data_IF_249941014277
#
_entry.id   IF_249941014277
#
_cell.length_a   1.000
_cell.length_b   1.000
_cell.length_c   1.000
_cell.angle_alpha   90.00
_cell.angle_beta   90.00
_cell.angle_gamma   90.00
#
_symmetry.space_group_name_H-M   'P 1'
#
loop_
_entity.id
_entity.type
_entity.pdbx_description
1 polymer ?
#
# COMPACT_ATOMS: atom_id res chain seq x y z
N UNK A 1 56.89 -27.70 33.87
CA UNK A 1 55.14 -27.04 33.91
C UNK A 1 55.07 -27.50 32.93
N UNK A 2 53.80 -28.39 32.75
CA UNK A 2 53.35 -28.48 31.16
C UNK A 2 51.85 -27.69 30.96
N UNK A 3 52.51 -27.13 29.75
CA UNK A 3 51.27 -26.48 28.91
C UNK A 3 49.94 -27.44 28.20
N UNK A 4 48.82 -27.42 28.70
CA UNK A 4 48.00 -27.91 28.03
C UNK A 4 47.03 -26.91 27.37
N UNK A 5 46.91 -27.27 26.17
CA UNK A 5 46.11 -26.27 25.25
C UNK A 5 44.94 -27.28 24.89
N UNK A 6 44.11 -26.79 25.23
CA UNK A 6 42.71 -27.07 24.77
C UNK A 6 41.98 -26.30 23.44
N UNK A 7 41.82 -27.31 22.61
CA UNK A 7 41.10 -27.30 21.55
C UNK A 7 39.89 -27.35 21.48
N UNK A 8 38.91 -26.37 21.37
CA UNK A 8 37.20 -26.26 21.48
C UNK A 8 37.33 -26.52 19.90
N UNK A 9 36.42 -27.52 19.99
CA UNK A 9 36.01 -27.92 18.27
C UNK A 9 34.24 -27.19 18.21
N UNK A 10 34.46 -25.95 17.49
CA UNK A 10 32.83 -25.55 17.33
C UNK A 10 32.50 -26.43 15.97
N UNK A 11 30.93 -27.07 16.76
CA UNK A 11 30.07 -27.10 16.31
C UNK A 11 29.28 -26.75 15.95
N UNK A 12 29.57 -25.97 14.16
CA UNK A 12 28.49 -25.31 13.42
C UNK A 12 27.50 -26.34 12.90
N UNK A 13 26.76 -26.41 13.85
CA UNK A 13 25.16 -26.51 13.52
C UNK A 13 24.35 -25.66 11.93
N UNK A 14 24.62 -26.60 11.26
CA UNK A 14 23.36 -25.89 9.93
C UNK A 14 21.91 -26.15 10.03
N UNK A 15 21.35 -24.84 10.52
CA UNK A 15 20.07 -25.44 10.16
C UNK A 15 19.76 -24.98 8.70
N UNK A 16 19.26 -26.23 8.56
CA UNK A 16 18.87 -25.89 7.02
C UNK A 16 17.12 -25.48 7.40
N UNK A 17 17.22 -24.32 6.23
CA UNK A 17 15.92 -23.79 6.21
C UNK A 17 14.91 -24.63 5.48
N UNK A 18 13.85 -24.62 6.54
CA UNK A 18 12.43 -25.81 5.67
C UNK A 18 12.03 -25.01 4.83
N UNK A 19 12.15 -25.20 3.26
CA UNK A 19 11.47 -24.32 2.28
C UNK A 19 10.14 -24.43 2.79
N UNK A 20 9.20 -23.09 2.95
CA UNK A 20 7.77 -23.44 2.70
C UNK A 20 7.27 -24.09 2.06
N UNK A 21 5.99 -25.09 2.23
CA UNK A 21 5.03 -25.62 0.99
C UNK A 21 3.68 -24.69 1.33
N UNK A 22 3.61 -24.60 -0.29
CA UNK A 22 2.44 -23.42 -0.59
C UNK A 22 1.07 -24.61 -0.89
N UNK A 23 0.02 -24.32 -0.98
CA UNK A 23 -0.95 -25.13 -1.47
C UNK A 23 -2.14 -24.44 -2.35
N UNK A 24 -2.15 -24.28 -3.49
CA UNK A 24 -2.95 -23.38 -4.21
C UNK A 24 -4.86 -23.91 -4.18
N UNK A 25 -5.46 -22.53 -3.97
CA UNK A 25 -7.12 -22.78 -3.74
C UNK A 25 -7.34 -21.68 -4.71
N UNK A 26 -8.18 -21.84 -5.37
CA UNK A 26 -8.79 -21.07 -6.55
C UNK A 26 -10.14 -21.03 -5.70
N UNK A 27 -10.44 -19.47 -5.38
CA UNK A 27 -11.68 -18.95 -4.88
C UNK A 27 -12.39 -18.01 -5.90
N UNK A 28 -12.37 -17.13 -6.95
CA UNK A 28 -13.08 -17.10 -8.11
C UNK A 28 -11.98 -16.91 -9.59
N UNK A 29 -12.70 -17.99 -10.39
CA UNK A 29 -12.24 -17.67 -11.83
C UNK A 29 -12.73 -16.54 -12.49
N UNK A 30 -13.73 -16.27 -12.02
CA UNK A 30 -14.46 -14.87 -12.88
C UNK A 30 -14.25 -13.57 -12.28
N UNK A 31 -13.14 -12.85 -12.35
CA UNK A 31 -12.48 -11.85 -12.01
C UNK A 31 -12.09 -11.54 -13.61
N UNK A 32 -12.67 -10.11 -13.50
CA UNK A 32 -12.67 -9.25 -14.99
C UNK A 32 -10.75 -8.52 -14.96
N UNK A 33 -10.39 -7.86 -14.23
CA UNK A 33 -9.21 -7.35 -13.97
C UNK A 33 -8.58 -7.80 -12.94
N UNK A 34 -8.96 -7.56 -11.67
CA UNK A 34 -8.45 -7.78 -10.06
C UNK A 34 -7.66 -6.86 -10.01
N UNK A 35 -7.45 -5.60 -10.25
CA UNK A 35 -6.45 -3.87 -9.67
C UNK A 35 -5.94 -4.41 -8.50
N UNK A 36 -6.83 -4.62 -7.74
CA UNK A 36 -6.71 -4.19 -6.09
C UNK A 36 -7.16 -5.30 -5.34
N UNK A 37 -6.39 -5.65 -4.07
CA UNK A 37 -6.65 -7.15 -3.52
C UNK A 37 -6.31 -6.54 -2.25
N UNK A 38 -7.29 -6.93 -0.64
CA UNK A 38 -6.92 -6.21 0.47
C UNK A 38 -7.51 -7.52 1.48
N UNK A 39 -6.78 -7.39 2.25
CA UNK A 39 -7.34 -8.89 3.56
C UNK A 39 -7.95 -7.95 4.87
N UNK A 40 -9.20 -8.24 5.20
CA UNK A 40 -9.33 -7.48 6.45
C UNK A 40 -11.17 -8.66 6.87
N UNK A 41 -11.10 -9.00 8.38
CA UNK A 41 -12.11 -9.05 8.51
C UNK A 41 -13.48 -7.91 8.30
N UNK A 42 -14.17 -8.33 7.38
CA UNK A 42 -15.64 -7.52 6.94
C UNK A 42 -16.60 -7.61 7.55
N UNK A 43 -16.92 -8.49 8.52
CA UNK A 43 -18.51 -8.72 9.19
C UNK A 43 -17.96 -8.96 10.66
N UNK A 44 -17.07 -8.65 11.03
CA UNK A 44 -16.69 -8.82 12.86
C UNK A 44 -16.39 -10.43 13.20
N UNK A 45 -16.51 -11.47 12.42
CA UNK A 45 -16.57 -13.33 13.00
C UNK A 45 -14.75 -13.34 13.66
N UNK A 46 -13.58 -12.53 12.92
CA UNK A 46 -12.42 -12.45 13.71
C UNK A 46 -11.97 -13.38 12.34
N UNK A 47 -12.69 -14.13 11.39
CA UNK A 47 -11.53 -14.23 10.22
C UNK A 47 -10.94 -13.30 9.39
N UNK A 48 -9.90 -13.72 8.10
CA UNK A 48 -9.65 -12.63 7.76
C UNK A 48 -10.18 -13.02 6.57
N UNK A 49 -11.18 -11.80 5.74
CA UNK A 49 -11.51 -12.35 4.34
C UNK A 49 -11.10 -11.51 3.29
N UNK A 50 -11.45 -11.82 2.08
CA UNK A 50 -10.76 -11.15 0.84
C UNK A 50 -11.74 -10.34 0.34
N UNK A 51 -11.29 -9.08 0.00
CA UNK A 51 -11.87 -8.15 -0.75
C UNK A 51 -10.98 -7.49 -1.70
N UNK A 52 -12.22 -7.65 -3.15
CA UNK A 52 -11.18 -7.60 -4.28
C UNK A 52 -11.69 -6.49 -5.25
N UNK A 53 -10.94 -5.48 -5.24
CA UNK A 53 -11.50 -4.14 -5.95
C UNK A 53 -11.05 -4.76 -7.70
N UNK A 54 -12.14 -4.84 -8.80
CA UNK A 54 -12.49 -5.54 -9.51
C UNK A 54 -12.64 -4.18 -10.56
N UNK A 55 -12.75 -4.73 -12.17
CA UNK A 55 -12.93 -3.57 -13.17
C UNK A 55 -13.87 -2.44 -12.36
N UNK A 56 -15.17 -3.41 -12.61
CA UNK A 56 -16.27 -2.40 -12.47
C UNK A 56 -17.21 -2.55 -11.22
N UNK A 57 -17.07 -3.54 -10.32
CA UNK A 57 -17.48 -3.94 -8.91
C UNK A 57 -16.31 -3.74 -7.98
N UNK A 58 -16.69 -4.20 -6.54
CA UNK A 58 -16.50 -4.00 -5.12
C UNK A 58 -16.77 -5.50 -4.62
N UNK A 59 -16.06 -6.46 -4.64
CA UNK A 59 -16.38 -7.33 -3.67
C UNK A 59 -15.64 -8.43 -2.62
N UNK A 60 -16.25 -8.58 -1.65
CA UNK A 60 -15.20 -9.68 -0.80
C UNK A 60 -16.21 -11.19 -0.77
N UNK A 61 -14.77 -11.82 -0.78
CA UNK A 61 -15.43 -13.02 0.02
C UNK A 61 -15.39 -13.64 1.14
N UNK A 62 -15.96 -13.98 2.00
CA UNK A 62 -16.64 -14.89 3.56
C UNK A 62 -15.52 -15.66 3.80
N UNK A 63 -14.61 -15.58 4.74
CA UNK A 63 -13.87 -16.93 4.90
C UNK A 63 -14.70 -17.50 6.15
N UNK A 64 -14.39 -19.29 5.95
CA UNK A 64 -14.03 -20.27 5.37
C UNK A 64 -15.01 -20.34 3.79
N UNK A 65 -16.16 -19.95 3.81
CA UNK A 65 -16.93 -20.75 2.64
C UNK A 65 -16.36 -20.29 1.47
N UNK A 66 -15.72 -18.60 1.47
CA UNK A 66 -15.22 -18.06 0.29
C UNK A 66 -17.26 -17.52 -0.31
N UNK A 67 -17.80 -17.31 0.21
CA UNK A 67 -19.07 -16.93 -0.40
C UNK A 67 -18.97 -15.38 -0.83
N UNK A 68 -19.37 -15.16 -1.89
CA UNK A 68 -19.32 -13.70 -2.61
C UNK A 68 -20.55 -12.74 -2.60
N UNK A 69 -19.78 -11.39 -1.62
CA UNK A 69 -20.99 -10.44 -1.42
C UNK A 69 -20.20 -8.97 -2.49
N UNK A 70 -21.19 -8.51 -3.19
CA UNK A 70 -20.99 -7.44 -3.77
C UNK A 70 -21.17 -6.16 -2.75
N UNK A 71 -19.82 -5.30 -2.67
CA UNK A 71 -20.31 -3.82 -1.86
C UNK A 71 -20.64 -2.75 -2.82
N UNK A 72 -20.14 -2.75 -3.77
CA UNK A 72 -20.37 -1.92 -4.62
C UNK A 72 -20.55 -2.17 -6.41
N UNK A 73 -20.96 -1.53 -7.34
CA UNK A 73 -20.70 -2.22 -9.14
C UNK A 73 -20.59 -0.19 -9.06
N UNK A 74 -19.65 -0.25 -10.43
CA UNK A 74 -20.42 0.95 -11.44
C UNK A 74 -20.45 2.20 -11.10
N UNK A 75 -19.08 2.20 -10.22
CA UNK A 75 -19.40 3.87 -9.28
C UNK A 75 -18.51 4.41 -10.40
N UNK A 76 -17.82 4.71 -11.28
CA UNK A 76 -17.41 4.73 -12.35
C UNK A 76 -17.36 4.83 -13.81
N UNK A 77 -17.45 5.42 -14.75
CA UNK A 77 -17.77 4.43 -16.23
C UNK A 77 -16.27 4.07 -17.05
N UNK A 78 -15.19 4.00 -16.03
CA UNK A 78 -13.90 3.53 -16.15
C UNK A 78 -13.40 2.36 -14.90
N UNK A 79 -12.44 1.59 -15.49
CA UNK A 79 -12.08 0.65 -14.37
C UNK A 79 -11.69 1.50 -12.49
N UNK A 80 -12.20 1.20 -11.44
CA UNK A 80 -11.62 0.58 -10.29
C UNK A 80 -10.04 0.49 -10.27
N UNK A 81 -8.94 1.06 -9.40
CA UNK A 81 -7.64 0.90 -9.92
C UNK A 81 -7.40 0.78 -8.43
N UNK A 82 -7.57 0.70 -7.44
CA UNK A 82 -7.25 0.08 -6.24
C UNK A 82 -8.33 0.20 -5.14
N UNK A 83 -7.77 -0.45 -4.08
CA UNK A 83 -8.51 -0.09 -2.59
C UNK A 83 -8.16 -0.58 -1.53
N UNK A 84 -8.39 -0.19 -0.47
CA UNK A 84 -7.94 -0.04 0.59
C UNK A 84 -9.18 -0.58 1.78
N UNK A 85 -8.88 -1.24 3.18
CA UNK A 85 -9.79 -1.94 3.73
C UNK A 85 -8.57 -1.87 5.33
N UNK A 86 -9.84 -1.01 6.16
CA UNK A 86 -9.10 -1.34 7.52
C UNK A 86 -10.24 -1.16 8.79
N UNK A 87 -10.65 -1.87 9.67
CA UNK A 87 -11.41 -1.41 10.74
C UNK A 87 -10.47 0.32 11.41
N UNK A 88 -11.94 1.27 11.40
CA UNK A 88 -11.17 1.94 11.55
C UNK A 88 -11.71 3.06 13.42
N UNK A 89 -12.93 2.17 13.50
CA UNK A 89 -13.43 2.66 14.73
C UNK A 89 -13.15 1.91 15.72
N UNK A 90 -12.84 0.55 15.57
CA UNK A 90 -12.64 -0.69 16.69
C UNK A 90 -13.50 -1.08 17.16
N UNK A 91 -14.59 -1.65 15.71
CA UNK A 91 -15.78 -2.22 15.74
C UNK A 91 -15.96 -3.63 15.53
N UNK A 92 -14.13 -3.90 15.17
CA UNK A 92 -13.65 -5.40 14.55
C UNK A 92 -14.52 -5.18 13.22
N UNK A 93 -14.94 -4.54 12.57
CA UNK A 93 -15.08 -4.54 10.59
C UNK A 93 -14.50 -3.64 9.99
N UNK A 94 -13.79 -3.97 8.63
CA UNK A 94 -13.22 -2.81 8.04
C UNK A 94 -14.27 -2.36 7.23
N UNK A 95 -14.05 -0.54 6.82
CA UNK A 95 -14.47 0.22 6.27
C UNK A 95 -13.57 0.28 5.09
N UNK A 96 -13.68 0.55 3.87
CA UNK A 96 -13.87 0.63 2.52
C UNK A 96 -13.29 2.11 1.94
N UNK A 97 -12.25 2.64 1.03
CA UNK A 97 -12.31 3.49 0.46
C UNK A 97 -11.18 2.81 -0.67
N UNK A 98 -11.76 3.19 -2.48
CA UNK A 98 -11.57 2.80 -3.31
C UNK A 98 -11.65 4.08 -4.63
N UNK A 99 -10.49 3.76 -5.39
CA UNK A 99 -9.96 4.47 -6.42
C UNK A 99 -10.67 4.13 -7.96
N UNK A 100 -11.53 5.36 -8.77
CA UNK A 100 -11.84 4.82 -9.82
C UNK A 100 -11.61 5.85 -10.88
N UNK A 101 -12.57 5.55 -12.05
CA UNK A 101 -12.16 6.66 -13.41
C UNK A 101 -10.93 6.28 -13.95
N UNK A 102 -9.91 5.10 -13.88
CA UNK A 102 -8.97 4.43 -14.21
C UNK A 102 -8.64 5.23 -15.76
N UNK A 103 -7.66 6.72 -16.10
CA UNK A 103 -7.65 6.77 -17.41
C UNK A 103 -5.52 6.93 -17.33
N UNK A 104 -4.93 6.68 -17.62
CA UNK A 104 -4.07 6.83 -17.50
C UNK A 104 -2.82 7.40 -18.35
N UNK A 105 -3.77 7.58 -19.57
CA UNK A 105 -3.67 8.72 -20.68
C UNK A 105 -3.84 10.32 -20.31
N UNK A 106 -4.61 10.60 -19.43
CA UNK A 106 -5.26 11.76 -18.69
C UNK A 106 -4.79 12.06 -17.53
N UNK A 107 -3.88 13.40 -17.10
CA UNK A 107 -2.98 13.23 -16.07
C UNK A 107 -3.40 15.34 -15.63
N UNK A 108 -4.37 15.86 -16.32
CA UNK A 108 -4.50 17.01 -16.21
C UNK A 108 -6.02 17.80 -16.00
N UNK A 109 -7.01 16.69 -15.83
CA UNK A 109 -8.55 16.62 -16.25
C UNK A 109 -9.02 15.91 -15.16
N UNK A 110 -9.18 16.55 -14.32
CA UNK A 110 -10.21 15.24 -12.97
C UNK A 110 -11.32 15.03 -13.58
N UNK A 111 -12.03 15.62 -14.60
CA UNK A 111 -13.51 15.46 -14.59
C UNK A 111 -13.03 13.91 -15.42
N UNK A 112 -12.37 13.60 -16.27
CA UNK A 112 -12.13 12.28 -16.98
C UNK A 112 -10.98 11.11 -16.46
N UNK A 113 -10.43 11.71 -15.34
CA UNK A 113 -9.63 11.01 -14.82
C UNK A 113 -9.16 11.14 -13.80
N UNK A 114 -9.29 9.85 -12.65
CA UNK A 114 -9.46 9.49 -11.09
C UNK A 114 -10.68 9.49 -10.39
N UNK A 115 -10.87 9.17 -9.38
CA UNK A 115 -11.98 9.21 -8.74
C UNK A 115 -11.37 8.50 -7.47
N UNK A 116 -11.97 9.44 -6.03
CA UNK A 116 -11.72 8.38 -4.72
C UNK A 116 -13.20 8.78 -3.64
N UNK A 117 -13.68 7.43 -3.57
CA UNK A 117 -14.86 7.08 -2.76
C UNK A 117 -14.79 6.61 -1.18
N UNK A 118 -15.38 6.91 -0.17
CA UNK A 118 -15.32 6.24 1.04
C UNK A 118 -16.60 5.54 0.81
N UNK A 119 -16.92 4.39 0.91
CA UNK A 119 -18.05 3.34 0.96
C UNK A 119 -18.23 3.33 2.30
N UNK A 120 -19.83 3.94 2.55
CA UNK A 120 -20.44 4.45 3.46
C UNK A 120 -20.92 2.84 3.97
N UNK A 121 -20.98 1.57 4.70
CA UNK A 121 -21.40 0.31 4.99
C UNK A 121 -22.84 0.39 5.14
N UNK A 122 -23.65 -0.66 4.86
CA UNK A 122 -24.77 -0.95 5.30
C UNK A 122 -24.82 -2.00 6.70
N UNK A 123 -25.65 -1.98 7.14
CA UNK A 123 -25.62 -2.41 8.90
C UNK A 123 -25.64 -4.26 9.00
N UNK A 124 -25.71 -4.43 7.68
CA UNK A 124 -25.34 -6.24 7.55
C UNK A 124 -24.25 -6.77 6.70
N UNK A 125 -23.48 -5.19 6.29
CA UNK A 125 -22.51 -5.51 5.47
C UNK A 125 -22.66 -6.67 4.28
N UNK A 126 -23.68 -6.58 3.46
CA UNK A 126 -24.61 -7.22 2.47
C UNK A 126 -24.88 -6.26 1.84
N UNK A 127 -24.42 -6.97 0.33
CA UNK A 127 -25.13 -5.44 -0.68
C UNK A 127 -24.56 -4.14 -0.79
N UNK A 128 -25.19 -3.31 -1.38
CA UNK A 128 -24.65 -2.17 -1.96
C UNK A 128 -24.19 -1.09 -0.59
N UNK A 129 -22.88 -0.76 -0.83
CA UNK A 129 -22.53 0.40 0.32
C UNK A 129 -22.89 1.72 -0.31
N UNK A 130 -23.13 2.74 0.22
CA UNK A 130 -23.39 4.29 0.15
C UNK A 130 -22.07 4.87 -0.59
N UNK A 131 -22.11 5.31 -1.89
CA UNK A 131 -20.73 5.94 -2.03
C UNK A 131 -20.82 7.54 -1.82
N UNK A 132 -19.62 7.45 -1.06
CA UNK A 132 -19.18 9.05 -0.30
C UNK A 132 -18.07 9.92 -1.28
N UNK A 133 -17.95 10.65 -2.54
CA UNK A 133 -17.07 10.80 -3.21
C UNK A 133 -16.48 11.89 -2.51
N UNK A 134 -15.13 11.59 -3.07
CA UNK A 134 -14.26 12.87 -2.01
C UNK A 134 -13.31 13.54 -3.40
N UNK A 135 -13.23 14.56 -2.87
CA UNK A 135 -12.10 15.34 -4.01
C UNK A 135 -10.82 14.48 -4.06
N UNK A 136 -10.27 15.15 -5.74
CA UNK A 136 -9.10 13.74 -5.97
C UNK A 136 -8.42 14.27 -7.23
N UNK A 137 -7.26 13.75 -7.19
CA UNK A 137 -6.37 14.24 -8.24
C UNK A 137 -6.43 13.21 -10.21
N UNK A 138 -6.24 13.76 -11.00
CA UNK A 138 -6.16 12.70 -11.77
C UNK A 138 -5.29 11.36 -11.98
N UNK A 139 -5.38 10.74 -12.35
CA UNK A 139 -5.02 9.47 -12.64
C UNK A 139 -4.67 8.90 -11.34
N UNK A 140 -5.36 9.22 -10.16
CA UNK A 140 -5.59 8.33 -8.83
C UNK A 140 -5.56 6.98 -9.17
N UNK A 141 -4.17 6.32 -8.56
CA UNK A 141 -3.64 4.87 -8.36
C UNK A 141 -3.68 3.93 -7.26
N UNK A 142 -3.02 4.49 -6.29
CA UNK A 142 -3.22 3.78 -4.98
C UNK A 142 -3.72 4.59 -3.65
N UNK A 143 -3.97 3.75 -2.68
CA UNK A 143 -4.48 4.47 -0.94
C UNK A 143 -4.21 3.19 -0.09
N UNK A 144 -4.07 3.95 1.03
CA UNK A 144 -3.73 3.45 2.02
C UNK A 144 -4.47 3.89 3.39
N UNK A 145 -5.18 3.39 4.20
CA UNK A 145 -5.58 4.19 5.66
C UNK A 145 -4.26 3.73 6.20
N UNK A 146 -3.76 5.03 6.71
CA UNK A 146 -2.84 4.76 7.60
C UNK A 146 -3.00 5.53 9.16
N UNK A 147 -2.44 4.75 10.01
CA UNK A 147 -2.66 5.30 11.52
C UNK A 147 -2.15 6.39 11.81
N UNK A 148 -2.76 7.93 12.06
CA UNK A 148 -2.21 9.17 12.84
C UNK A 148 -1.98 9.06 13.98
N UNK A 149 -2.33 8.62 14.30
CA UNK A 149 -2.61 8.25 16.22
C UNK A 149 -3.31 7.42 17.19
N UNK A 150 -3.67 6.99 18.19
CA UNK A 150 -4.86 6.12 18.74
C UNK A 150 -5.57 5.96 18.12
N UNK A 151 -6.47 5.03 17.47
CA UNK A 151 -7.78 5.13 16.93
C UNK A 151 -8.01 6.45 15.95
N UNK A 152 -6.84 6.97 15.68
CA UNK A 152 -7.10 7.75 14.31
C UNK A 152 -6.66 7.48 13.27
N UNK A 153 -7.31 7.67 11.92
CA UNK A 153 -6.43 6.95 10.50
C UNK A 153 -7.08 8.42 9.68
N UNK A 154 -5.88 8.23 8.74
CA UNK A 154 -5.91 9.33 7.38
C UNK A 154 -5.71 8.15 6.18
N UNK A 155 -7.27 8.68 5.05
CA UNK A 155 -6.85 8.06 4.03
C UNK A 155 -5.75 8.95 3.06
N UNK A 156 -4.41 8.18 3.18
CA UNK A 156 -3.62 8.94 2.46
C UNK A 156 -4.05 8.10 0.54
N UNK A 157 -3.49 9.09 -0.55
CA UNK A 157 -3.84 8.78 -1.94
C UNK A 157 -3.11 9.15 -2.57
N UNK A 158 -2.37 8.91 -3.82
CA UNK A 158 -1.69 9.16 -5.08
C UNK A 158 -2.02 8.61 -5.79
N UNK A 159 -1.68 9.69 -7.10
CA UNK A 159 -1.57 9.52 -8.58
C UNK A 159 -0.74 8.92 -8.88
N UNK A 160 -0.49 8.46 -9.56
CA UNK A 160 0.27 7.24 -10.36
C UNK A 160 1.44 8.50 -11.03
N UNK A 161 1.04 9.30 -11.68
CA UNK A 161 1.67 10.21 -12.41
C UNK A 161 1.09 12.00 -12.44
N UNK A 162 2.04 13.10 -11.89
CA UNK A 162 1.54 14.50 -11.63
C UNK A 162 1.39 14.53 -13.00
N UNK A 163 0.68 16.29 -12.69
CA UNK A 163 -0.26 16.75 -14.87
C UNK A 163 1.00 16.95 -15.00
N UNK A 164 0.78 16.91 -16.34
CA UNK A 164 1.95 17.36 -18.05
C UNK A 164 1.64 19.24 -17.92
N UNK A 165 2.69 19.95 -17.53
CA UNK A 165 2.97 20.91 -18.33
C UNK A 165 2.71 21.89 -19.64
N UNK A 166 2.89 22.94 -19.86
CA UNK A 166 2.79 23.27 -21.05
C UNK A 166 3.89 22.67 -22.33
N UNK A 167 4.90 22.92 -21.44
CA UNK A 167 5.90 22.18 -21.84
C UNK A 167 5.90 20.58 -22.15
N UNK A 168 4.85 19.98 -22.03
CA UNK A 168 4.94 18.45 -22.18
C UNK A 168 5.50 17.45 -21.13
N UNK A 169 6.06 18.41 -20.30
CA UNK A 169 6.89 17.52 -18.79
C UNK A 169 5.76 17.50 -17.69
N UNK A 170 6.24 15.67 -17.55
CA UNK A 170 5.10 15.92 -16.03
C UNK A 170 6.08 16.53 -14.94
N UNK A 171 4.89 16.96 -14.14
CA UNK A 171 5.24 17.45 -13.28
C UNK A 171 5.24 16.66 -11.30
N UNK A 172 5.39 17.31 -10.20
CA UNK A 172 4.99 16.17 -9.72
C UNK A 172 3.38 15.55 -9.02
N UNK A 173 3.32 14.74 -8.97
CA UNK A 173 2.28 14.05 -8.50
C UNK A 173 1.67 15.05 -6.78
N UNK A 174 0.37 15.32 -6.77
CA UNK A 174 0.13 15.33 -5.50
C UNK A 174 -0.35 14.40 -4.74
N UNK A 175 0.01 13.75 -3.53
CA UNK A 175 0.20 13.12 -2.62
C UNK A 175 -0.91 13.61 -1.58
N UNK A 176 -2.11 13.34 -1.09
CA UNK A 176 -3.07 13.80 -0.48
C UNK A 176 -3.31 13.26 0.82
N UNK A 177 -3.16 13.53 2.10
CA UNK A 177 -4.03 12.56 3.55
C UNK A 177 -5.06 13.23 3.54
N UNK A 178 -6.02 12.68 3.43
CA UNK A 178 -7.78 12.87 3.99
C UNK A 178 -8.08 12.84 5.68
N UNK A 179 -8.69 13.58 5.88
CA UNK A 179 -8.56 13.55 7.36
C UNK A 179 -10.60 12.99 7.58
N UNK A 180 -10.60 11.99 7.52
CA UNK A 180 -12.01 11.31 7.80
C UNK A 180 -12.76 11.81 9.24
N UNK A 181 -13.99 12.72 8.54
CA UNK A 181 -14.91 13.31 9.99
C UNK A 181 -15.03 12.45 10.90
N UNK A 182 -16.11 12.92 11.74
CA UNK A 182 -17.01 11.97 12.64
C UNK A 182 -18.44 11.43 11.79
N UNK A 183 -18.90 12.36 10.76
CA UNK A 183 -19.77 11.57 9.81
C UNK A 183 -18.92 11.28 8.79
N UNK A 184 -18.57 10.22 8.22
CA UNK A 184 -18.16 10.14 6.78
C UNK A 184 -18.86 10.98 6.19
N UNK A 185 -20.55 10.93 5.61
CA UNK A 185 -21.04 11.55 5.00
C UNK A 185 -20.61 12.88 4.55
N UNK A 186 -20.15 13.84 5.64
CA UNK A 186 -19.69 15.05 5.62
C UNK A 186 -18.85 15.62 4.67
N UNK A 187 -18.40 16.39 4.40
CA UNK A 187 -16.74 17.34 3.93
C UNK A 187 -15.81 16.74 4.47
N UNK A 188 -14.92 15.96 3.72
CA UNK A 188 -13.29 15.76 4.30
C UNK A 188 -12.31 17.02 4.17
N UNK A 189 -11.47 17.63 5.12
CA UNK A 189 -10.64 17.62 4.81
C UNK A 189 -9.17 17.14 4.54
N UNK A 190 -8.64 18.08 3.48
CA UNK A 190 -7.62 17.35 3.18
C UNK A 190 -5.94 18.22 3.51
N UNK A 191 -5.06 17.55 3.42
CA UNK A 191 -3.48 18.10 3.99
C UNK A 191 -2.78 17.16 2.75
N UNK A 192 -1.77 18.50 1.64
CA UNK A 192 -0.84 17.88 0.94
C UNK A 192 0.53 17.34 2.10
N UNK A 193 0.41 16.14 1.15
CA UNK A 193 1.82 15.50 2.08
C UNK A 193 2.99 15.60 0.60
N UNK A 194 2.82 15.65 0.00
CA UNK A 194 4.13 15.88 -1.32
C UNK A 194 3.60 16.02 -2.74
N UNK A 195 4.46 16.81 -3.17
CA UNK A 195 4.54 17.05 -5.16
C UNK A 195 5.26 17.02 -5.89
N UNK A 196 6.63 16.33 -5.52
CA UNK A 196 7.64 16.00 -5.79
C UNK A 196 7.81 14.93 -7.27
N UNK A 197 7.22 13.94 -6.91
CA UNK A 197 7.04 12.99 -7.42
C UNK A 197 6.97 12.75 -8.98
N UNK A 198 6.97 12.81 -10.14
CA UNK A 198 6.98 12.62 -11.31
C UNK A 198 5.93 11.64 -11.57
N UNK A 199 6.81 10.44 -11.01
CA UNK A 199 5.91 9.15 -11.38
C UNK A 199 6.12 8.15 -10.55
N UNK A 200 5.06 7.80 -9.38
CA UNK A 200 4.95 7.02 -8.82
C UNK A 200 4.59 6.00 -8.31
N UNK A 201 4.61 4.70 -7.84
CA UNK A 201 4.02 3.29 -8.24
C UNK A 201 3.27 2.81 -6.98
N UNK A 202 4.02 2.16 -6.33
CA UNK A 202 3.25 1.50 -4.53
C UNK A 202 3.80 2.65 -3.75
N UNK A 203 3.08 2.47 -2.80
CA UNK A 203 3.79 2.84 -1.46
C UNK A 203 2.80 1.84 -0.08
N UNK A 204 3.92 1.85 1.07
CA UNK A 204 3.45 0.70 2.00
C UNK A 204 3.65 1.08 3.06
N UNK A 205 2.28 1.66 4.08
CA UNK A 205 2.31 1.89 5.15
C UNK A 205 2.96 1.24 6.37
N UNK A 206 3.56 1.50 7.52
CA UNK A 206 4.73 1.05 8.20
C UNK A 206 4.51 2.13 9.34
N UNK A 207 4.29 1.24 10.78
CA UNK A 207 5.28 1.88 11.69
C UNK A 207 6.48 1.74 12.17
N UNK A 208 6.89 2.62 11.36
CA UNK A 208 9.04 2.41 11.32
C UNK A 208 9.49 2.48 12.36
N UNK A 209 8.87 3.36 13.38
CA UNK A 209 10.01 3.91 14.79
C UNK A 209 9.07 3.06 15.85
N UNK A 210 7.91 2.25 15.99
CA UNK A 210 7.28 1.49 16.80
C UNK A 210 6.59 2.61 17.57
N UNK A 211 5.95 3.86 17.27
CA UNK A 211 5.56 4.83 17.89
C UNK A 211 3.80 4.61 18.41
N UNK A 212 3.20 3.78 17.28
CA UNK A 212 1.62 3.31 17.33
C UNK A 212 1.57 4.88 16.36
N UNK A 213 1.96 5.57 15.28
CA UNK A 213 1.76 5.88 14.17
C UNK A 213 2.43 5.39 13.09
N UNK A 214 1.58 5.68 12.15
CA UNK A 214 2.56 4.96 10.83
C UNK A 214 2.79 5.95 10.09
N UNK A 215 4.20 5.90 9.47
CA UNK A 215 4.65 5.95 7.93
C UNK A 215 4.53 5.70 6.97
N UNK A 216 5.34 5.93 6.11
CA UNK A 216 4.91 5.21 4.76
C UNK A 216 6.15 5.07 3.85
N UNK A 217 6.59 3.80 3.55
CA UNK A 217 7.38 3.91 2.33
C UNK A 217 7.30 4.32 0.67
N UNK A 218 7.47 4.93 -0.37
CA UNK A 218 6.84 5.28 -1.26
C UNK A 218 7.69 5.07 -2.88
N UNK A 219 7.58 4.11 -3.45
CA UNK A 219 8.66 3.76 -4.82
C UNK A 219 8.23 5.01 -5.74
N UNK A 220 9.04 4.89 -6.82
CA UNK A 220 8.93 5.76 -7.83
C UNK A 220 10.01 6.18 -8.45
N UNK A 221 10.12 7.26 -9.66
CA UNK A 221 11.27 6.99 -10.31
C UNK A 221 12.68 8.38 -9.95
N UNK A 222 12.56 8.59 -8.60
CA UNK A 222 13.35 9.11 -7.83
C UNK A 222 14.07 8.03 -7.21
N UNK A 223 13.65 6.83 -6.60
CA UNK A 223 13.85 5.68 -5.75
C UNK A 223 12.71 5.59 -4.60
N UNK A 224 13.22 5.13 -3.49
CA UNK A 224 12.47 4.93 -2.51
C UNK A 224 12.35 6.10 -1.49
N UNK A 225 11.30 6.62 -1.11
CA UNK A 225 11.44 7.62 -0.19
C UNK A 225 10.52 7.17 1.28
N UNK A 226 11.10 7.37 2.41
CA UNK A 226 10.10 7.21 3.53
C UNK A 226 9.35 8.62 3.72
N UNK A 227 8.44 8.58 4.50
CA UNK A 227 6.99 9.81 4.67
C UNK A 227 7.04 10.11 6.33
N UNK A 228 7.24 10.55 6.84
CA UNK A 228 6.23 10.40 8.49
C UNK A 228 6.24 11.79 8.87
N UNK A 229 5.55 11.65 9.95
CA UNK A 229 5.43 13.02 10.24
C UNK A 229 6.06 13.58 11.83
N UNK A 230 6.61 14.62 11.76
CA UNK A 230 7.29 15.17 13.01
C UNK A 230 6.49 15.85 14.25
N UNK A 231 6.90 16.23 15.58
CA UNK A 231 6.22 16.63 16.49
C UNK A 231 5.28 17.50 16.27
N UNK A 232 5.29 18.11 14.85
CA UNK A 232 4.26 19.50 14.96
C UNK A 232 3.34 19.05 13.86
N UNK A 233 3.26 17.53 13.55
CA UNK A 233 2.11 16.70 12.84
C UNK A 233 2.55 17.32 11.73
N UNK A 234 3.35 18.09 11.34
CA UNK A 234 3.64 18.35 9.32
C UNK A 234 4.71 16.73 8.84
N UNK A 235 3.57 16.64 7.68
CA UNK A 235 4.91 15.45 7.15
C UNK A 235 6.07 15.83 6.01
N UNK A 236 7.00 14.63 6.97
CA UNK A 236 8.20 15.12 6.22
C UNK A 236 8.72 13.56 5.29
N UNK A 237 9.87 13.97 5.04
CA UNK A 237 10.17 12.76 4.32
C UNK A 237 11.76 13.27 3.76
N UNK A 238 12.37 11.30 3.59
CA UNK A 238 13.81 11.38 3.53
C UNK A 238 13.91 10.05 2.39
N UNK A 239 15.08 10.32 1.44
CA UNK A 239 15.07 9.40 0.35
C UNK A 239 16.30 8.23 0.84
N UNK A 240 15.53 7.08 1.11
CA UNK A 240 16.24 5.59 1.34
C UNK A 240 17.13 5.14 0.36
N UNK A 241 17.03 5.45 -0.94
CA UNK A 241 17.39 4.86 -2.20
C UNK A 241 16.90 5.88 -3.62
N UNK A 242 17.92 5.70 -4.74
CA UNK A 242 17.95 6.45 -5.91
C UNK A 242 17.56 5.56 -6.76
N UNK A 243 17.62 4.47 -6.61
CA UNK A 243 17.01 3.59 -7.95
C UNK A 243 15.72 3.34 -8.07
N UNK A 244 15.18 3.75 -9.30
CA UNK A 244 13.77 3.60 -9.88
C UNK A 244 13.07 2.31 -9.60
N UNK A 245 11.73 2.27 -8.80
CA UNK A 245 11.43 1.66 -8.09
C UNK A 245 10.13 1.56 -8.09
N UNK A 246 9.33 0.23 -8.31
CA UNK A 246 8.16 0.35 -8.69
C UNK A 246 6.97 -0.31 -7.51
N UNK A 247 7.38 -1.16 -6.64
CA UNK A 247 7.15 -1.91 -5.19
C UNK A 247 8.01 -1.47 -4.47
N UNK A 248 7.76 -1.46 -3.24
CA UNK A 248 8.58 -1.23 -2.03
C UNK A 248 7.79 -2.01 -0.57
N UNK A 249 8.32 -2.94 -0.14
CA UNK A 249 7.87 -3.96 1.00
C UNK A 249 8.92 -3.42 2.57
N UNK A 250 8.28 -3.40 3.50
CA UNK A 250 9.34 -3.48 4.30
C UNK A 250 9.44 -5.10 5.12
N UNK A 251 10.73 -5.66 5.92
CA UNK A 251 10.46 -7.04 6.80
C UNK A 251 11.94 -6.90 7.93
N UNK A 252 11.86 -7.67 8.75
CA UNK A 252 12.56 -7.89 9.50
C UNK A 252 13.75 -8.73 9.68
N UNK A 253 15.03 -8.62 9.49
CA UNK A 253 16.03 -9.36 9.73
C UNK A 253 15.67 -10.66 10.78
N UNK A 254 16.56 -12.00 10.87
CA UNK A 254 15.77 -13.09 11.75
C UNK A 254 16.70 -12.44 13.24
N UNK A 255 17.97 -11.14 13.54
CA UNK A 255 18.14 -10.65 14.25
C UNK A 255 17.60 -9.03 14.51
N UNK A 256 15.97 -9.30 14.00
CA UNK A 256 15.29 -8.19 14.63
C UNK A 256 15.36 -6.41 13.57
N UNK A 257 16.76 -6.24 13.04
CA UNK A 257 17.11 -5.45 12.64
C UNK A 257 16.49 -5.26 10.75
N UNK A 258 15.63 -3.79 10.54
CA UNK A 258 14.66 -3.46 9.71
C UNK A 258 15.49 -3.46 8.22
N UNK A 259 15.06 -4.36 7.27
CA UNK A 259 15.07 -3.63 5.78
C UNK A 259 13.96 -3.15 5.26
N UNK A 260 14.34 -2.50 3.76
CA UNK A 260 13.21 -3.17 2.97
C UNK A 260 13.19 -3.31 1.70
N UNK A 261 12.51 -4.14 0.61
CA UNK A 261 13.00 -4.78 -0.40
C UNK A 261 12.18 -3.93 -1.61
N UNK A 262 12.51 -3.71 -2.46
CA UNK A 262 12.11 -2.81 -3.46
C UNK A 262 11.77 -4.34 -5.01
N UNK A 263 10.82 -3.70 -5.95
CA UNK A 263 10.83 -4.18 -7.76
C UNK A 263 11.53 -2.93 -8.25
N UNK A 264 12.76 -3.46 -8.76
CA UNK A 264 13.27 -2.05 -9.64
C UNK A 264 13.82 -3.14 -11.13
N UNK A 265 14.20 -1.68 -11.91
CA UNK A 265 12.94 -0.71 -12.14
C UNK A 265 11.36 -0.78 -11.45
N UNK A 266 10.40 0.29 -11.86
CA UNK A 266 9.05 -0.15 -12.05
C UNK A 266 8.61 -1.14 -12.91
N UNK A 267 7.98 -2.15 -12.85
CA UNK A 267 7.87 -3.40 -13.49
C UNK A 267 9.03 -4.40 -13.83
N UNK A 268 10.13 -4.17 -13.01
CA UNK A 268 11.61 -4.31 -13.90
C UNK A 268 11.16 -5.65 -13.38
N UNK A 269 12.76 -6.59 -13.38
CA UNK A 269 13.42 -7.59 -12.97
C UNK A 269 14.14 -7.99 -12.26
N UNK A 270 14.18 -7.06 -11.21
CA UNK A 270 15.20 -7.17 -10.37
C UNK A 270 14.19 -6.91 -9.05
N UNK A 271 14.83 -7.93 -7.92
CA UNK A 271 14.47 -8.06 -6.36
C UNK A 271 15.19 -6.91 -5.80
N UNK A 272 15.96 -5.89 -5.14
CA UNK A 272 16.85 -5.94 -4.10
C UNK A 272 15.98 -5.26 -3.31
N UNK A 273 17.23 -5.71 -1.90
CA UNK A 273 16.91 -5.31 -0.47
C UNK A 273 17.85 -4.14 -0.12
N UNK A 274 17.16 -3.46 0.90
CA UNK A 274 18.42 -2.27 1.73
C UNK A 274 18.09 -2.56 3.02
N UNK A 275 19.75 -2.92 3.21
CA UNK A 275 20.27 -3.59 4.44
C UNK A 275 20.72 -1.53 5.19
N UNK A 276 20.36 -1.13 6.32
CA UNK A 276 20.38 -0.01 7.14
C UNK A 276 21.94 -0.57 7.56
N UNK A 277 22.87 0.57 6.97
CA UNK A 277 24.48 0.32 7.79
C UNK A 277 25.02 0.92 8.92
N UNK A 278 24.23 2.38 8.81
CA UNK A 278 24.28 3.64 9.99
C UNK A 278 23.36 4.32 9.19
N UNK A 279 22.69 5.46 10.31
CA UNK A 279 21.15 5.97 10.29
C UNK A 279 21.09 6.66 9.41
N UNK A 280 21.39 6.88 8.20
CA UNK A 280 20.70 7.43 6.89
C UNK A 280 21.60 6.67 5.45
N UNK A 281 22.28 5.62 5.98
CA UNK A 281 23.10 5.10 4.82
C UNK A 281 22.49 2.99 4.58
N UNK A 282 22.25 2.72 3.83
CA UNK A 282 21.33 1.70 3.06
C UNK A 282 22.19 0.69 1.89
N UNK A 283 22.70 -0.28 2.56
CA UNK A 283 23.68 -1.14 1.58
C UNK A 283 22.91 -2.13 1.15
N UNK A 284 22.33 -1.41 -0.30
CA UNK A 284 21.41 -2.71 -1.56
C UNK A 284 22.59 -3.63 -1.82
N UNK A 285 21.05 -4.82 -1.80
CA UNK A 285 21.62 -6.15 -2.27
C UNK A 285 20.62 -6.39 -3.24
N UNK A 286 20.84 -7.19 -4.61
CA UNK A 286 19.94 -7.62 -5.24
C UNK A 286 20.04 -9.25 -5.05
N UNK A 287 18.63 -10.07 -4.81
CA UNK A 287 18.30 -10.85 -4.39
C UNK A 287 17.93 -11.55 -5.88
N UNK A 288 17.44 -11.26 -6.76
CA UNK A 288 16.84 -11.96 -7.96
C UNK A 288 16.77 -11.15 -8.92
N UNK A 289 17.43 -11.26 -10.18
CA UNK A 289 17.07 -10.43 -11.49
C UNK A 289 16.28 -11.39 -12.58
N UNK A 290 15.36 -12.20 -12.42
CA UNK A 290 14.83 -12.86 -13.28
C UNK A 290 13.37 -12.82 -13.32
N UNK A 291 12.98 -11.74 -12.57
CA UNK A 291 11.52 -11.86 -12.32
C UNK A 291 11.07 -11.18 -14.13
N UNK A 292 9.91 -11.16 -14.15
CA UNK A 292 9.13 -10.80 -15.51
C UNK A 292 8.04 -9.39 -15.02
N UNK A 293 8.09 -8.32 -15.63
CA UNK A 293 6.62 -7.66 -14.94
C UNK A 293 6.78 -7.63 -13.13
N UNK A 294 7.82 -7.44 -12.76
CA UNK A 294 7.65 -7.37 -11.47
C UNK A 294 6.50 -6.65 -10.76
N UNK A 295 5.97 -7.19 -9.62
CA UNK A 295 4.89 -6.38 -8.95
C UNK A 295 4.92 -6.86 -7.49
#
# INVERSE_FOLDING_TARGET
MKNFTFITLGFAVSVAAVEPKFRAQEIDAKVGVGYGLQLADMDGDKKTDIILCDKDKIVWYHNPTWEKHQVSGHLTKRDHVCITARDLDGDGKAEIAVGGQWNIGESNDASKSGAVFYLNPTTDRKGNWTPVQLPHEPNTHRMHWIQSGKGKFDLVVKPLYGPKGADGRKRGAKVWAYHMPKDPTKEWSRILVSNFMKDSHNFHPIDWDRDGREEFLQAGLNGVYWFGRDKNDEWKYMQFSQNYAGEVRDGLTARGKRFFAAIEPKHGTTVAIYLQTKAQFWQRRVLDETLKDGH
#
